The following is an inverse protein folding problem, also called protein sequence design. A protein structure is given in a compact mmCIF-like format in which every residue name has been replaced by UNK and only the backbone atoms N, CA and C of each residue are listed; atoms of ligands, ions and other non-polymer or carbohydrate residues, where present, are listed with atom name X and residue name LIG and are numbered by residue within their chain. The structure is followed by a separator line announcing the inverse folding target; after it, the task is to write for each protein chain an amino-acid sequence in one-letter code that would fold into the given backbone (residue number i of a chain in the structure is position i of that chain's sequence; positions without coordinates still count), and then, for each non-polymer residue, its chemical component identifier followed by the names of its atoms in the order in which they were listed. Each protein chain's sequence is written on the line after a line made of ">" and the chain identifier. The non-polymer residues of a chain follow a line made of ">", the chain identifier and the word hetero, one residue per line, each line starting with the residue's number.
data_IF_330725661892
#
_entry.id   IF_330725661892
#
_cell.length_a   1.000
_cell.length_b   1.000
_cell.length_c   1.000
_cell.angle_alpha   90.00
_cell.angle_beta   90.00
_cell.angle_gamma   90.00
#
_symmetry.space_group_name_H-M   'P 1'
#
loop_
_entity.id
_entity.type
_entity.pdbx_description
1 polymer ?
#
# COMPACT_ATOMS: atom_id res chain seq x y z
N UNK A 1 22.78 8.28 10.79
CA UNK A 1 22.03 9.03 11.00
C UNK A 1 20.57 8.95 9.90
N UNK A 2 19.74 7.93 9.49
CA UNK A 2 19.15 7.09 8.97
C UNK A 2 17.53 6.89 9.42
N UNK A 3 17.35 7.14 10.63
CA UNK A 3 16.28 6.12 11.27
C UNK A 3 14.92 6.90 11.03
N UNK A 4 15.12 8.40 10.62
CA UNK A 4 13.25 9.56 10.95
C UNK A 4 12.62 9.72 9.63
N UNK A 5 12.64 8.80 8.78
CA UNK A 5 12.28 9.18 7.76
C UNK A 5 10.93 8.20 7.46
N UNK A 6 10.34 7.33 8.08
CA UNK A 6 8.99 6.10 8.14
C UNK A 6 7.93 7.48 8.81
N UNK A 7 8.55 7.69 9.85
CA UNK A 7 7.63 8.05 11.39
C UNK A 7 7.22 9.22 10.94
N UNK A 8 7.35 9.75 9.70
CA UNK A 8 6.95 10.89 9.14
C UNK A 8 5.86 10.99 8.08
N UNK A 9 5.50 9.65 8.14
CA UNK A 9 4.77 9.64 7.03
C UNK A 9 3.37 8.65 7.67
N UNK A 10 3.59 8.63 9.00
CA UNK A 10 2.27 7.18 9.67
C UNK A 10 2.14 7.95 10.95
N UNK A 11 0.70 7.68 11.38
CA UNK A 11 0.85 7.84 12.64
C UNK A 11 0.17 6.55 13.25
N UNK A 12 0.53 6.42 14.61
CA UNK A 12 0.04 5.21 15.10
C UNK A 12 -1.27 5.43 15.53
N UNK A 13 -2.61 5.01 15.99
CA UNK A 13 -3.64 5.42 15.96
C UNK A 13 -4.09 4.33 17.55
N UNK A 14 -4.66 5.00 18.43
CA UNK A 14 -5.32 4.35 19.58
C UNK A 14 -4.07 2.97 20.25
N UNK A 15 -2.92 4.10 20.36
CA UNK A 15 -1.86 3.22 21.22
C UNK A 15 -1.83 1.92 20.45
N UNK A 16 -1.70 1.78 19.17
CA UNK A 16 -1.50 0.76 18.36
C UNK A 16 -2.63 -0.75 18.44
N UNK A 17 -3.38 -0.35 19.11
CA UNK A 17 -4.95 -1.55 19.38
C UNK A 17 -5.93 -1.04 18.77
N UNK A 18 -6.05 -1.92 17.85
CA UNK A 18 -7.07 -2.33 16.75
C UNK A 18 -8.37 -1.81 17.37
N UNK A 19 -9.50 -1.48 16.99
CA UNK A 19 -11.14 -1.72 16.81
C UNK A 19 -11.58 -3.06 15.83
N UNK A 20 -11.52 -3.99 16.54
CA UNK A 20 -12.68 -5.32 15.53
C UNK A 20 -14.02 -5.25 16.50
N UNK A 21 -14.99 -5.40 15.66
CA UNK A 21 -16.65 -5.20 15.44
C UNK A 21 -16.52 -7.14 15.97
N UNK A 22 -16.93 -8.21 16.38
CA UNK A 22 -17.84 -8.94 16.65
C UNK A 22 -17.77 -9.85 15.12
N UNK A 23 -18.23 -9.47 13.94
CA UNK A 23 -18.93 -9.77 13.06
C UNK A 23 -17.30 -9.64 12.10
N UNK A 24 -16.28 -9.21 12.20
CA UNK A 24 -14.67 -8.69 12.00
C UNK A 24 -14.07 -10.40 12.73
N UNK A 25 -14.57 -10.72 13.36
CA UNK A 25 -13.83 -12.32 13.10
C UNK A 25 -14.60 -13.62 12.76
N UNK A 26 -15.83 -12.76 11.97
CA UNK A 26 -16.46 -14.09 11.07
C UNK A 26 -15.97 -14.21 9.75
N UNK A 27 -14.78 -13.97 9.51
CA UNK A 27 -14.02 -13.65 8.11
C UNK A 27 -13.70 -15.06 7.85
N UNK A 28 -13.95 -15.75 6.57
CA UNK A 28 -13.15 -17.06 6.38
C UNK A 28 -11.77 -16.79 5.84
N UNK A 29 -11.14 -17.50 6.16
CA UNK A 29 -9.63 -17.85 6.04
C UNK A 29 -9.50 -18.27 4.48
N UNK A 30 -8.64 -17.03 3.81
CA UNK A 30 -8.59 -17.09 2.80
C UNK A 30 -9.43 -16.35 1.12
N UNK A 31 -10.64 -15.87 2.16
CA UNK A 31 -11.32 -15.36 1.56
C UNK A 31 -11.90 -14.01 2.00
N UNK A 32 -10.90 -12.90 1.67
CA UNK A 32 -10.86 -11.32 1.45
C UNK A 32 -12.40 -10.95 1.69
N UNK A 33 -12.82 -10.17 2.24
CA UNK A 33 -14.63 -9.59 2.40
C UNK A 33 -13.81 -8.33 1.43
N UNK A 34 -14.40 -7.24 0.19
CA UNK A 34 -14.53 -6.04 -0.02
C UNK A 34 -14.74 -5.13 0.51
N UNK A 35 -15.18 -4.36 1.36
CA UNK A 35 -16.39 -3.51 1.53
C UNK A 35 -17.17 -2.45 0.06
N UNK A 36 -18.22 -2.47 0.49
CA UNK A 36 -19.06 -1.64 -0.40
C UNK A 36 -18.03 -0.28 -1.02
N UNK A 37 -18.50 -0.05 -2.07
CA UNK A 37 -17.83 1.26 -2.60
C UNK A 37 -18.44 2.29 -2.14
N UNK A 38 -17.77 3.72 -2.17
CA UNK A 38 -18.89 4.55 -1.55
C UNK A 38 -20.25 5.44 -2.49
N UNK A 39 -20.65 6.33 -2.51
CA UNK A 39 -21.68 6.76 -3.08
C UNK A 39 -20.82 7.42 -4.73
N UNK A 40 -19.57 7.53 -4.88
CA UNK A 40 -18.67 8.17 -5.33
C UNK A 40 -18.03 6.99 -6.24
N UNK A 41 -18.41 5.58 -5.92
CA UNK A 41 -18.04 4.28 -6.50
C UNK A 41 -16.35 4.07 -6.03
N UNK A 42 -16.09 4.69 -5.11
CA UNK A 42 -14.37 4.67 -4.47
C UNK A 42 -14.13 3.61 -3.66
N UNK A 43 -13.09 3.08 -3.95
CA UNK A 43 -12.95 1.37 -3.00
C UNK A 43 -12.88 2.02 -1.53
N UNK A 44 -13.74 1.65 -0.70
CA UNK A 44 -13.36 1.95 0.80
C UNK A 44 -12.92 1.36 1.26
N UNK A 45 -12.00 0.06 1.99
CA UNK A 45 -11.77 -0.98 2.35
C UNK A 45 -12.06 -2.27 2.12
N UNK A 46 -11.03 -3.22 2.71
CA UNK A 46 -11.35 -4.85 2.68
C UNK A 46 -10.89 -5.48 4.35
N UNK A 47 -11.14 -6.31 4.10
CA UNK A 47 -10.93 -7.50 5.49
C UNK A 47 -10.81 -9.00 5.26
N UNK A 48 -9.42 -9.18 5.87
CA UNK A 48 -8.93 -10.66 5.75
C UNK A 48 -8.22 -11.36 7.02
N UNK A 49 -8.59 -12.57 6.87
CA UNK A 49 -8.33 -13.74 7.92
C UNK A 49 -6.86 -14.29 7.26
N UNK A 50 -5.62 -13.88 7.74
CA UNK A 50 -4.42 -14.25 7.03
C UNK A 50 -3.66 -15.01 7.57
N UNK A 51 -3.03 -15.99 7.21
CA UNK A 51 -2.28 -17.72 7.56
C UNK A 51 -1.11 -17.74 6.69
N UNK A 52 -0.47 -19.05 7.34
CA UNK A 52 0.62 -19.53 6.50
C UNK A 52 0.06 -20.35 4.98
N UNK A 53 -1.56 -20.32 4.96
CA UNK A 53 -1.96 -21.07 4.18
C UNK A 53 -2.71 -20.20 3.13
N UNK A 54 -2.47 -18.86 3.83
CA UNK A 54 -3.40 -18.09 2.48
C UNK A 54 -2.30 -16.84 1.95
N UNK A 55 -0.89 -17.28 2.49
CA UNK A 55 0.43 -16.42 1.44
C UNK A 55 0.85 -17.30 0.98
N UNK A 56 0.76 -16.85 -0.41
CA UNK A 56 1.16 -17.30 -1.48
C UNK A 56 2.91 -17.98 -1.37
N UNK A 57 2.98 -18.99 -2.11
CA UNK A 57 4.44 -19.72 -2.31
C UNK A 57 5.57 -19.00 -3.09
N UNK A 58 4.84 -18.38 -4.23
CA UNK A 58 5.66 -18.25 -5.15
C UNK A 58 4.59 -16.70 -5.40
N UNK A 59 5.04 -15.17 -5.31
CA UNK A 59 4.66 -14.32 -5.98
C UNK A 59 4.86 -14.23 -7.42
N UNK A 60 3.72 -13.87 -7.87
CA UNK A 60 3.55 -13.69 -9.74
C UNK A 60 4.43 -12.21 -9.55
N UNK A 61 5.37 -12.30 -10.76
CA UNK A 61 6.18 -10.65 -10.94
C UNK A 61 5.14 -9.73 -11.67
N UNK A 62 4.91 -9.99 -12.46
CA UNK A 62 3.58 -9.17 -13.02
C UNK A 62 1.73 -9.32 -12.50
N UNK A 63 1.43 -8.66 -12.11
CA UNK A 63 0.21 -8.44 -11.60
C UNK A 63 -0.63 -7.07 -12.10
N UNK A 64 -1.31 -7.83 -12.95
CA UNK A 64 -2.18 -6.53 -13.73
C UNK A 64 -3.52 -6.16 -12.71
N UNK A 65 -3.53 -4.60 -12.31
CA UNK A 65 -4.76 -4.66 -11.49
C UNK A 65 -5.74 -3.41 -12.36
N UNK A 66 -6.57 -3.71 -12.28
CA UNK A 66 -8.09 -2.77 -13.05
C UNK A 66 -7.97 -1.36 -12.56
N UNK A 67 -8.27 -0.94 -13.76
CA UNK A 67 -7.94 0.64 -12.73
C UNK A 67 -9.42 0.83 -11.48
N UNK A 68 -9.12 1.38 -11.00
CA UNK A 68 -9.33 1.89 -9.91
C UNK A 68 -10.47 3.05 -10.64
N UNK A 69 -11.67 3.33 -9.60
CA UNK A 69 -12.91 4.34 -10.18
C UNK A 69 -12.07 5.62 -9.98
N UNK A 70 -12.54 7.07 -10.86
CA UNK A 70 -11.93 8.10 -11.48
C UNK A 70 -10.30 7.59 -11.88
N UNK A 71 -9.63 6.86 -12.28
CA UNK A 71 -8.31 6.53 -13.03
C UNK A 71 -8.43 7.44 -14.62
N UNK A 72 -7.46 8.20 -14.29
CA UNK A 72 -7.65 9.26 -15.44
C UNK A 72 -6.15 9.28 -16.17
N UNK A 73 -5.40 10.19 -17.14
CA UNK A 73 -4.06 10.49 -18.04
C UNK A 73 -3.59 10.93 -16.79
N UNK A 74 -4.13 12.01 -15.58
CA UNK A 74 -3.20 12.27 -14.73
C UNK A 74 -2.01 11.59 -13.77
N UNK A 75 -2.95 10.34 -13.72
CA UNK A 75 -2.66 9.28 -12.94
C UNK A 75 -1.25 7.98 -13.14
N UNK A 76 -1.04 8.44 -14.86
CA UNK A 76 -0.23 7.74 -15.38
C UNK A 76 0.91 7.89 -15.61
N UNK A 77 1.09 9.00 -14.53
CA UNK A 77 2.18 9.72 -13.85
C UNK A 77 2.99 8.30 -12.85
N UNK A 78 3.93 7.67 -13.68
CA UNK A 78 4.08 6.40 -13.19
C UNK A 78 5.09 6.38 -12.13
N UNK A 79 5.78 7.58 -11.95
CA UNK A 79 6.62 8.23 -10.84
C UNK A 79 6.02 8.74 -9.57
N UNK A 80 4.36 8.83 -9.50
CA UNK A 80 3.95 9.35 -8.27
C UNK A 80 2.98 8.32 -8.09
N UNK A 81 1.91 8.03 -9.28
CA UNK A 81 0.62 7.03 -9.13
C UNK A 81 0.89 5.81 -9.80
N UNK A 82 0.06 4.68 -8.74
CA UNK A 82 -0.14 3.89 -8.87
C UNK A 82 -1.39 3.03 -8.80
N UNK A 83 -1.88 2.30 -9.54
CA UNK A 83 -2.81 1.02 -9.17
C UNK A 83 -2.55 0.21 -7.99
N UNK A 84 -2.91 0.64 -6.92
CA UNK A 84 -2.47 -0.14 -5.81
C UNK A 84 -4.05 -0.42 -4.54
N UNK A 85 -3.22 -2.00 -4.51
CA UNK A 85 -4.30 -2.96 -3.51
C UNK A 85 -4.18 -2.72 -2.46
N UNK A 86 -5.76 -3.00 -1.48
CA UNK A 86 -5.87 -2.76 -0.36
C UNK A 86 -5.47 -3.95 0.45
N UNK A 87 -5.76 -5.03 -0.01
CA UNK A 87 -5.17 -6.12 0.50
C UNK A 87 -4.29 -6.95 -0.55
N UNK A 88 -3.21 -7.20 -0.02
CA UNK A 88 -1.72 -7.74 -0.69
C UNK A 88 -2.15 -8.90 -1.24
N UNK A 89 -1.63 -9.12 -2.38
CA UNK A 89 -1.43 -10.86 -2.99
C UNK A 89 -0.56 -11.69 -2.05
N UNK A 90 0.53 -10.85 -1.73
CA UNK A 90 1.33 -11.24 -1.27
C UNK A 90 0.73 -11.96 0.40
N UNK A 91 0.00 -11.44 0.30
CA UNK A 91 -1.06 -11.97 2.26
C UNK A 91 -1.95 -12.77 1.97
N UNK A 92 -2.70 -12.54 0.46
CA UNK A 92 -4.23 -13.27 0.18
C UNK A 92 -4.00 -14.04 -0.72
N UNK A 93 -3.42 -13.70 -1.85
CA UNK A 93 -2.86 -14.90 -2.91
C UNK A 93 -4.53 -14.43 -4.14
N UNK A 94 -5.00 -13.18 -3.71
CA UNK A 94 -6.43 -13.01 -4.28
C UNK A 94 -5.89 -11.22 -4.90
N UNK A 95 -6.71 -11.18 -6.18
CA UNK A 95 -6.28 -9.92 -6.71
C UNK A 95 -7.55 -9.63 -7.43
N UNK A 96 -8.52 -10.01 -8.19
CA UNK A 96 -9.02 -9.63 -9.30
C UNK A 96 -10.01 -8.80 -9.11
N UNK A 97 -10.24 -8.24 -7.99
CA UNK A 97 -11.47 -7.35 -7.28
C UNK A 97 -11.28 -6.05 -7.42
N UNK A 98 -11.94 -5.46 -8.27
CA UNK A 98 -12.28 -3.67 -8.46
C UNK A 98 -11.95 -2.73 -7.35
N UNK A 99 -12.54 -3.57 -6.13
CA UNK A 99 -13.13 -2.83 -4.73
C UNK A 99 -11.71 -3.60 -3.86
N UNK A 100 -11.03 -3.94 -4.57
CA UNK A 100 -9.87 -4.04 -3.87
C UNK A 100 -8.08 -3.28 -4.06
N UNK A 101 -8.77 -2.35 -5.13
CA UNK A 101 -7.70 -1.45 -6.18
C UNK A 101 -7.94 0.30 -5.70
N UNK A 102 -7.33 1.16 -4.75
CA UNK A 102 -7.40 2.90 -4.99
C UNK A 102 -6.24 3.01 -5.56
N UNK A 103 -6.50 4.55 -5.84
CA UNK A 103 -5.11 5.41 -6.02
C UNK A 103 -4.40 5.45 -5.59
N UNK A 104 -3.10 5.18 -5.11
CA UNK A 104 -2.11 5.27 -4.25
C UNK A 104 -0.79 5.96 -4.82
N UNK A 105 0.10 6.29 -3.97
CA UNK A 105 1.45 7.07 -4.33
C UNK A 105 2.40 5.71 -4.15
N UNK A 106 3.53 5.98 -5.41
CA UNK A 106 4.50 5.12 -4.86
C UNK A 106 5.08 5.13 -3.48
N UNK A 107 5.12 6.50 -2.93
CA UNK A 107 5.58 6.16 -1.51
C UNK A 107 4.67 5.54 -0.46
N UNK A 108 3.64 5.38 -0.58
CA UNK A 108 2.66 4.80 0.07
C UNK A 108 2.92 3.29 -0.02
N UNK A 109 2.85 2.86 -1.22
CA UNK A 109 3.39 1.37 -1.81
C UNK A 109 4.72 1.23 -1.22
N UNK A 110 5.57 1.35 -1.67
CA UNK A 110 7.18 0.84 -1.13
C UNK A 110 7.78 0.98 -0.15
N UNK A 111 7.47 2.16 0.41
CA UNK A 111 8.17 2.61 1.71
C UNK A 111 7.27 2.63 2.76
N UNK A 112 5.60 2.38 3.00
CA UNK A 112 4.94 2.69 3.81
C UNK A 112 4.03 0.99 4.27
N UNK A 113 3.17 1.20 3.15
CA UNK A 113 2.21 -0.53 3.32
C UNK A 113 3.12 -1.56 3.14
N UNK A 114 4.13 -1.26 2.58
CA UNK A 114 4.70 -2.69 2.17
C UNK A 114 5.56 -3.50 3.43
N UNK A 115 6.07 -2.15 4.49
CA UNK A 115 6.28 -2.90 5.75
C UNK A 115 5.57 -2.88 6.84
N UNK A 116 4.25 -2.22 6.27
CA UNK A 116 3.56 -3.43 7.52
C UNK A 116 2.84 -4.63 7.11
N UNK A 117 2.79 -4.46 5.50
CA UNK A 117 2.71 -6.05 5.08
C UNK A 117 3.33 -7.18 5.50
N UNK A 118 4.75 -6.55 5.40
CA UNK A 118 5.82 -7.19 6.19
C UNK A 118 6.20 -8.00 7.33
N UNK A 119 5.55 -6.89 8.41
CA UNK A 119 5.81 -7.14 9.78
C UNK A 119 4.36 -7.98 10.29
N UNK A 120 3.54 -7.85 9.09
CA UNK A 120 2.15 -9.12 9.45
C UNK A 120 2.71 -10.66 9.17
N UNK A 121 3.46 -10.59 7.86
CA UNK A 121 3.90 -11.58 7.35
C UNK A 121 4.72 -12.79 8.31
N UNK A 122 5.95 -11.53 8.62
CA UNK A 122 7.23 -11.91 8.94
C UNK A 122 6.27 -12.56 10.47
N UNK A 123 5.35 -12.19 11.63
CA UNK A 123 4.91 -12.60 12.38
C UNK A 123 4.08 -13.72 12.39
N UNK A 124 3.19 -13.90 11.59
CA UNK A 124 2.72 -15.01 11.03
C UNK A 124 3.55 -16.46 10.68
N UNK A 125 4.82 -15.89 9.87
CA UNK A 125 5.68 -17.02 9.60
C UNK A 125 6.21 -17.96 10.61
N UNK A 126 7.06 -16.97 11.82
CA UNK A 126 7.28 -16.98 12.76
C UNK A 126 6.82 -17.94 13.86
N UNK A 127 5.18 -17.25 14.37
CA UNK A 127 4.55 -18.03 15.26
C UNK A 127 3.27 -18.90 14.97
N UNK A 128 3.02 -19.26 13.49
CA UNK A 128 2.53 -20.04 13.03
C UNK A 128 0.44 -19.94 13.23
N UNK A 129 0.80 -18.09 13.61
CA UNK A 129 -0.96 -17.90 13.64
C UNK A 129 -1.63 -17.32 12.62
N UNK A 130 -2.99 -16.88 12.87
CA UNK A 130 -4.15 -16.45 12.22
C UNK A 130 -3.39 -15.00 12.70
N UNK A 131 -3.81 -13.71 11.38
CA UNK A 131 -3.65 -12.49 11.91
C UNK A 131 -4.94 -12.03 10.85
N UNK A 132 -6.19 -11.00 11.97
CA UNK A 132 -6.87 -10.44 11.21
C UNK A 132 -6.69 -9.12 10.66
N UNK A 133 -6.73 -8.99 9.65
CA UNK A 133 -6.07 -7.66 9.22
C UNK A 133 -7.16 -7.14 7.95
N UNK A 134 -7.47 -5.97 8.81
CA UNK A 134 -8.44 -5.07 8.00
C UNK A 134 -7.81 -3.95 7.02
N UNK A 135 -8.17 -2.90 6.69
CA UNK A 135 -7.74 -1.73 5.92
C UNK A 135 -8.53 -0.97 5.38
N UNK A 136 -9.33 0.08 6.21
CA UNK A 136 -9.99 1.62 5.43
C UNK A 136 -9.18 2.42 4.67
N UNK A 137 -9.69 2.52 3.55
CA UNK A 137 -9.88 3.34 2.63
C UNK A 137 -9.90 4.78 3.53
N UNK A 138 -9.36 6.07 3.37
CA UNK A 138 -10.03 7.32 3.91
C UNK A 138 -9.82 8.62 2.79
N UNK A 139 -10.96 9.11 1.94
CA UNK A 139 -10.74 9.98 1.32
C UNK A 139 -11.61 11.72 2.10
N UNK A 140 -11.25 12.66 1.93
CA UNK A 140 -11.68 14.08 1.97
C UNK A 140 -12.78 14.37 0.78
N UNK A 141 -13.90 14.40 1.38
CA UNK A 141 -14.87 14.74 0.35
C UNK A 141 -15.05 14.64 -0.90
N UNK A 142 -14.92 14.40 -2.11
CA UNK A 142 -15.10 14.57 -3.05
C UNK A 142 -13.72 13.83 -3.67
N UNK A 143 -12.70 14.18 -3.14
CA UNK A 143 -11.72 13.91 -3.65
C UNK A 143 -11.32 12.50 -4.41
N UNK A 144 -10.64 12.30 -5.60
CA UNK A 144 -10.49 10.62 -6.19
C UNK A 144 -8.93 10.11 -5.65
N UNK A 145 -8.23 10.84 -5.27
CA UNK A 145 -7.22 10.18 -4.33
C UNK A 145 -7.32 10.19 -2.52
N UNK A 146 -7.52 9.20 -2.01
CA UNK A 146 -7.82 9.12 -0.72
C UNK A 146 -6.12 9.82 0.15
N UNK A 147 -6.37 10.40 1.23
CA UNK A 147 -5.56 11.13 1.99
C UNK A 147 -4.83 9.96 2.95
N UNK A 148 -5.31 8.75 2.83
CA UNK A 148 -4.60 7.85 3.07
C UNK A 148 -5.36 6.04 3.63
N UNK A 149 -4.85 5.55 4.46
CA UNK A 149 -5.29 4.15 4.56
C UNK A 149 -5.06 4.02 6.20
N UNK A 150 -6.22 3.29 6.41
CA UNK A 150 -6.23 3.16 8.47
C UNK A 150 -5.61 1.33 8.22
N UNK A 151 -4.84 1.44 8.65
CA UNK A 151 -4.59 -0.35 8.99
C UNK A 151 -4.26 -0.98 10.20
N UNK A 152 -5.17 -2.15 10.70
CA UNK A 152 -5.89 -2.64 11.47
C UNK A 152 -5.27 -3.69 11.37
N UNK A 153 -4.09 -4.53 12.25
CA UNK A 153 -4.27 -6.13 12.37
C UNK A 153 -4.17 -6.57 13.79
N UNK A 154 -4.28 -7.90 14.17
CA UNK A 154 -4.66 -8.27 15.64
C UNK A 154 -4.72 -10.01 15.52
N UNK A 155 -4.07 -10.30 15.70
CA UNK A 155 -3.38 -11.75 15.90
C UNK A 155 -4.28 -12.72 16.80
N UNK A 156 -4.81 -13.97 16.46
CA UNK A 156 -5.63 -14.68 17.03
C UNK A 156 -5.65 -14.81 18.64
N UNK A 157 -3.99 -14.64 18.88
CA UNK A 157 -3.42 -14.90 20.15
C UNK A 157 -3.26 -13.49 21.05
N UNK A 158 -3.77 -12.68 20.39
CA UNK A 158 -3.78 -11.32 21.24
C UNK A 158 -2.70 -10.63 21.41
N UNK A 159 -1.17 -11.33 20.64
CA UNK A 159 0.16 -11.09 21.47
C UNK A 159 0.49 -10.19 20.35
N UNK A 160 0.12 -9.86 18.81
CA UNK A 160 0.67 -8.77 17.78
C UNK A 160 -0.69 -7.95 17.34
N UNK A 161 -0.23 -6.90 17.88
CA UNK A 161 -1.02 -5.73 17.28
C UNK A 161 -0.91 -4.38 16.05
N UNK A 162 -1.68 -3.96 15.44
CA UNK A 162 -0.89 -2.55 15.04
C UNK A 162 -2.28 -1.83 14.06
N UNK A 163 -2.26 -0.81 14.91
CA UNK A 163 -3.45 0.11 14.13
C UNK A 163 -2.79 1.66 13.82
N UNK A 164 -2.21 2.02 12.61
CA UNK A 164 -1.61 2.85 11.86
C UNK A 164 -2.28 3.27 10.82
N UNK A 165 -2.30 5.04 10.71
CA UNK A 165 -2.86 5.44 10.01
C UNK A 165 -1.64 5.38 8.53
N UNK A 166 -1.47 5.14 7.46
CA UNK A 166 -0.52 5.88 6.32
C UNK A 166 -1.05 6.61 5.80
N UNK A 167 -0.44 7.65 5.71
CA UNK A 167 -0.84 9.01 4.65
C UNK A 167 -0.18 8.80 3.24
N UNK A 168 -1.55 8.95 2.69
CA UNK A 168 -1.13 8.74 0.85
C UNK A 168 -0.32 9.80 0.17
N UNK A 169 1.01 10.42 0.37
CA UNK A 169 1.69 11.00 0.14
C UNK A 169 3.02 10.68 -0.51
N UNK A 170 3.79 11.51 -1.49
CA UNK A 170 4.67 11.03 -2.49
C UNK A 170 6.03 12.01 -2.19
N UNK A 171 7.02 11.62 -1.60
CA UNK A 171 8.11 11.99 -1.03
C UNK A 171 8.84 13.30 -1.59
N UNK A 172 8.48 12.93 -3.42
CA UNK A 172 9.40 14.41 -4.14
C UNK A 172 8.77 14.83 -5.10
N UNK A 173 7.61 14.59 -4.37
CA UNK A 173 6.27 15.62 -5.14
C UNK A 173 4.94 15.66 -4.73
N UNK A 174 4.04 17.28 -4.59
CA UNK A 174 2.96 17.65 -3.79
C UNK A 174 1.99 17.27 -5.36
N UNK A 175 0.88 17.20 -5.04
CA UNK A 175 -0.69 17.18 -6.02
C UNK A 175 -2.00 17.51 -5.42
N UNK A 176 -2.53 17.85 -6.38
CA UNK A 176 -4.18 17.93 -6.04
C UNK A 176 -4.79 16.87 -5.48
N UNK A 177 -5.27 16.55 -4.49
CA UNK A 177 -5.85 14.73 -4.32
C UNK A 177 -7.23 14.79 -5.12
N UNK A 178 -7.64 15.96 -5.60
CA UNK A 178 -9.03 15.97 -6.26
C UNK A 178 -8.78 15.02 -7.68
N UNK A 179 -7.65 15.47 -8.53
CA UNK A 179 -7.61 14.97 -9.80
C UNK A 179 -6.15 14.62 -10.26
N UNK A 180 -4.97 14.79 -8.95
CA UNK A 180 -3.81 13.99 -9.52
C UNK A 180 -3.47 15.15 -10.62
N UNK A 181 -3.35 16.34 -10.37
CA UNK A 181 -2.83 17.37 -11.05
C UNK A 181 -1.63 17.43 -9.74
N UNK A 182 -0.25 17.56 -10.85
CA UNK A 182 1.06 17.67 -9.92
C UNK A 182 1.19 18.61 -10.02
N UNK A 183 1.00 19.59 -8.67
CA UNK A 183 1.79 21.00 -8.23
C UNK A 183 2.96 21.09 -8.08
N UNK A 184 3.83 20.71 -7.71
CA UNK A 184 5.53 20.77 -7.50
C UNK A 184 6.35 19.44 -7.49
N UNK A 185 7.41 19.46 -8.07
CA UNK A 185 8.52 18.71 -7.54
C UNK A 185 9.34 18.97 -6.93
N UNK A 186 9.96 18.47 -5.77
CA UNK A 186 10.70 19.14 -4.86
C UNK A 186 12.31 18.61 -5.61
N UNK A 187 12.97 19.45 -6.09
CA UNK A 187 13.87 19.68 -6.87
C UNK A 187 15.23 19.17 -6.28
N UNK A 188 15.66 19.32 -5.30
CA UNK A 188 16.91 18.68 -4.29
C UNK A 188 16.56 17.22 -4.63
N UNK A 189 15.96 16.22 -4.62
CA UNK A 189 16.00 14.86 -5.20
C UNK A 189 15.98 14.71 -6.07
N UNK A 190 15.62 14.96 -6.87
CA UNK A 190 16.24 14.97 -8.52
C UNK A 190 16.88 15.31 -9.02
N UNK A 191 18.12 15.95 -8.25
CA UNK A 191 19.55 16.96 -8.30
C UNK A 191 20.37 15.72 -8.00
N UNK A 192 20.22 15.12 -7.03
CA UNK A 192 20.92 14.19 -6.31
C UNK A 192 20.54 12.64 -7.27
N UNK A 193 19.55 12.59 -7.97
CA UNK A 193 19.59 11.44 -8.55
C UNK A 193 20.21 11.58 -10.15
N UNK A 194 20.24 12.68 -10.80
CA UNK A 194 20.64 12.96 -11.96
C UNK A 194 22.14 13.25 -11.89
N UNK A 195 23.18 13.22 -11.03
CA UNK A 195 24.29 13.47 -10.48
C UNK A 195 24.53 12.21 -10.00
N UNK A 196 23.88 10.99 -8.96
CA UNK A 196 24.10 9.83 -9.20
C UNK A 196 24.04 9.00 -10.20
N UNK A 197 23.10 9.22 -11.40
CA UNK A 197 22.84 8.46 -12.45
C UNK A 197 24.35 9.26 -13.93
N UNK A 198 24.55 10.25 -13.72
CA UNK A 198 25.52 11.25 -14.42
C UNK A 198 27.18 10.41 -14.33
N UNK A 199 27.44 10.18 -12.79
CA UNK A 199 28.08 9.83 -12.10
C UNK A 199 28.63 8.21 -12.14
N UNK A 200 27.63 7.20 -12.30
CA UNK A 200 27.95 6.15 -11.84
C UNK A 200 26.58 5.44 -13.16
N UNK A 201 26.69 6.02 -14.05
CA UNK A 201 25.57 5.07 -15.28
C UNK A 201 26.65 5.58 -16.41
N UNK A 202 28.02 5.30 -16.77
CA UNK A 202 28.45 5.13 -18.24
C UNK A 202 29.78 3.91 -18.07
N UNK A 203 28.94 2.21 -17.38
CA UNK A 203 30.11 1.42 -18.46
C UNK A 203 28.98 0.36 -18.61
N UNK A 204 28.42 0.94 -19.79
CA UNK A 204 27.95 -0.02 -21.25
C UNK A 204 29.42 -0.64 -21.71
N UNK A 205 29.56 -1.91 -21.23
CA UNK A 205 31.01 -2.90 -21.79
C UNK A 205 30.60 -2.76 -23.41
N UNK A 206 31.30 -2.16 -24.27
CA UNK A 206 31.52 -2.25 -25.26
C UNK A 206 32.47 -3.91 -25.39
N UNK A 207 32.02 -4.84 -25.78
CA UNK A 207 32.70 -6.17 -25.87
C UNK A 207 32.41 -6.35 -27.78
N UNK A 208 33.00 -5.82 -28.52
CA UNK A 208 33.09 -6.61 -30.01
C UNK A 208 34.10 -7.66 -29.81
N UNK A 209 33.40 -8.49 -30.56
CA UNK A 209 34.32 -9.98 -30.93
C UNK A 209 34.76 -9.03 -32.18
N UNK A 210 36.10 -10.12 -32.23
CA UNK A 210 37.12 -10.23 -33.04
C UNK A 210 37.37 -11.54 -33.03
#
# INVERSE_FOLDING_TARGET
>A
KRRNSIKEFTSVINNDKPIFEKQDFEIIEGEPKYFEPDELSRATGAIALISKNTIPLVIKKKLKYPDPYGWNENFENKNVFERYHIIAYSLSAKLADKRNIFIGTKTLNKSIMSKVEKRVKKYIEENDVRVLYKVTVKYRGNNQIPKGVLIEAQSLDDEFSICQFCYNVQKDATFDYNDGTIIKYNKVINALNNTVQKVFGTKKNNKKHA
#
